data_IF_644258774566
#
_entry.id   IF_644258774566
#
_cell.length_a   1.000
_cell.length_b   1.000
_cell.length_c   1.000
_cell.angle_alpha   90.00
_cell.angle_beta   90.00
_cell.angle_gamma   90.00
#
_symmetry.space_group_name_H-M   'P 1'
#
loop_
_entity.id
_entity.type
_entity.pdbx_description
1 polymer ?
#
# COMPACT_ATOMS: atom_id res chain seq x y z
N UNK A 1 -10.49 -38.30 -0.88
CA UNK A 1 -10.44 -36.67 -0.30
C UNK A 1 -9.52 -35.92 -0.91
N UNK A 2 -9.81 -35.05 -1.18
CA UNK A 2 -9.34 -33.53 -1.78
C UNK A 2 -7.95 -33.56 -1.14
N UNK A 3 -6.93 -33.07 -2.19
CA UNK A 3 -5.54 -33.10 -0.72
C UNK A 3 -6.26 -31.29 -0.21
N UNK A 4 -5.87 -30.27 0.78
CA UNK A 4 -6.36 -29.83 1.28
C UNK A 4 -5.59 -28.60 -0.07
N UNK A 5 -6.48 -27.39 -0.38
CA UNK A 5 -5.88 -26.53 -1.00
C UNK A 5 -4.78 -25.64 -0.28
N UNK A 6 -3.58 -25.35 -0.94
CA UNK A 6 -2.64 -24.61 -0.19
C UNK A 6 -3.09 -23.27 -1.05
N UNK A 7 -3.60 -22.63 0.39
CA UNK A 7 -4.18 -21.30 0.22
C UNK A 7 -3.28 -20.31 0.65
N UNK A 8 -2.73 -18.87 0.33
CA UNK A 8 -1.73 -17.91 0.22
C UNK A 8 -2.70 -16.71 0.78
N UNK A 9 -2.76 -16.68 1.89
CA UNK A 9 -3.45 -15.22 2.57
C UNK A 9 -2.72 -14.25 1.68
N UNK A 10 -1.93 -13.94 2.14
CA UNK A 10 -1.10 -12.81 1.44
C UNK A 10 -1.81 -12.35 -0.21
N UNK A 11 -1.99 -13.47 -1.06
CA UNK A 11 -1.96 -13.72 -2.45
C UNK A 11 -4.02 -13.09 -2.94
N UNK A 12 -4.87 -13.30 -1.53
CA UNK A 12 -5.89 -13.50 -1.34
C UNK A 12 -5.87 -12.10 -1.24
N UNK A 13 -5.24 -11.33 -0.62
CA UNK A 13 -5.59 -10.06 -0.18
C UNK A 13 -4.57 -9.14 -1.18
N UNK A 14 -4.20 -9.13 -1.87
CA UNK A 14 -3.34 -8.77 -2.78
C UNK A 14 -4.66 -8.22 -3.65
N UNK A 15 -5.04 -9.40 -4.53
CA UNK A 15 -6.48 -9.56 -5.33
C UNK A 15 -7.09 -9.19 -5.22
N UNK A 16 -7.55 -9.19 -3.67
CA UNK A 16 -8.76 -8.01 -3.34
C UNK A 16 -8.74 -7.01 -2.99
N UNK A 17 -7.65 -6.44 -2.98
CA UNK A 17 -7.44 -4.86 -3.24
C UNK A 17 -7.51 -4.53 -4.30
N UNK A 18 -6.87 -5.44 -5.54
CA UNK A 18 -6.80 -5.04 -7.03
C UNK A 18 -8.33 -5.04 -7.58
N UNK A 19 -9.29 -6.02 -7.00
CA UNK A 19 -10.53 -5.79 -7.11
C UNK A 19 -10.77 -4.55 -6.49
N UNK A 20 -10.89 -4.30 -5.43
CA UNK A 20 -11.24 -3.33 -4.69
C UNK A 20 -11.09 -1.69 -5.75
N UNK A 21 -9.57 -1.64 -5.45
CA UNK A 21 -9.13 -0.27 -6.27
C UNK A 21 -9.97 -0.32 -7.83
N UNK A 22 -10.02 -1.63 -8.73
CA UNK A 22 -10.34 -1.80 -10.29
C UNK A 22 -11.80 -1.17 -9.99
N UNK A 23 -12.88 -1.90 -9.31
CA UNK A 23 -14.03 -1.68 -9.38
C UNK A 23 -14.33 -0.49 -8.53
N UNK A 24 -14.14 -0.25 -7.17
CA UNK A 24 -14.21 1.55 -6.93
C UNK A 24 -13.57 2.50 -7.73
N UNK A 25 -12.46 2.87 -8.25
CA UNK A 25 -11.93 3.58 -9.40
C UNK A 25 -12.87 3.68 -10.51
N UNK A 26 -13.08 2.41 -11.17
CA UNK A 26 -14.11 2.67 -12.25
C UNK A 26 -15.04 2.94 -11.95
N UNK A 27 -15.96 2.62 -11.07
CA UNK A 27 -17.26 2.91 -11.12
C UNK A 27 -17.09 4.34 -10.65
N UNK A 28 -16.27 4.90 -9.65
CA UNK A 28 -16.52 6.49 -9.50
C UNK A 28 -15.98 6.71 -10.97
N UNK A 29 -15.20 6.69 -11.46
CA UNK A 29 -14.77 7.47 -12.98
C UNK A 29 -15.94 6.96 -14.24
N UNK A 30 -17.00 6.39 -14.04
CA UNK A 30 -18.13 6.07 -14.93
C UNK A 30 -18.89 6.17 -14.45
N UNK A 31 -19.20 6.73 -13.30
CA UNK A 31 -20.33 7.47 -12.33
C UNK A 31 -20.44 8.89 -12.92
N UNK A 32 -18.89 9.68 -12.42
CA UNK A 32 -18.84 11.08 -12.54
C UNK A 32 -18.97 11.50 -14.65
N UNK A 33 -18.54 10.18 -15.06
CA UNK A 33 -18.37 10.87 -16.53
C UNK A 33 -20.19 10.72 -16.95
N UNK A 34 -20.76 9.54 -16.58
CA UNK A 34 -22.21 9.37 -16.76
C UNK A 34 -22.95 10.78 -16.06
N UNK A 35 -23.16 11.14 -14.91
CA UNK A 35 -23.82 12.12 -14.76
C UNK A 35 -23.02 13.85 -14.51
N UNK A 36 -21.71 13.86 -15.80
CA UNK A 36 -21.09 15.01 -15.71
C UNK A 36 -21.22 15.82 -14.30
N UNK A 37 -20.44 15.35 -13.56
CA UNK A 37 -20.27 15.57 -12.11
C UNK A 37 -18.63 16.78 -12.12
N UNK A 38 -17.84 16.12 -13.24
CA UNK A 38 -16.77 16.88 -13.28
C UNK A 38 -16.13 16.88 -12.35
N UNK A 39 -16.16 16.01 -11.05
CA UNK A 39 -15.00 15.75 -10.26
C UNK A 39 -14.07 15.05 -10.23
N UNK A 40 -12.64 15.84 -9.68
CA UNK A 40 -11.77 15.22 -9.55
C UNK A 40 -11.49 14.63 -8.60
N UNK A 41 -10.85 13.30 -9.14
CA UNK A 41 -10.88 12.26 -8.07
C UNK A 41 -9.79 12.74 -6.93
N UNK A 42 -9.51 13.74 -7.12
CA UNK A 42 -7.88 14.66 -6.41
C UNK A 42 -8.55 15.01 -5.31
N UNK A 43 -9.35 15.69 -5.64
CA UNK A 43 -10.13 17.00 -4.74
C UNK A 43 -10.94 16.75 -4.54
N UNK A 44 -11.84 15.28 -4.58
CA UNK A 44 -13.33 14.86 -3.90
C UNK A 44 -12.77 15.09 -2.53
N UNK A 45 -11.95 14.94 -1.66
CA UNK A 45 -12.40 15.03 -0.36
C UNK A 45 -12.23 16.59 0.23
N UNK A 46 -11.80 17.29 -0.74
CA UNK A 46 -12.27 18.74 -0.53
C UNK A 46 -13.06 19.86 -1.09
N UNK A 47 -13.54 18.64 -1.74
CA UNK A 47 -14.93 19.50 -2.84
C UNK A 47 -16.56 19.38 -2.28
N UNK A 48 -17.31 20.27 -2.39
CA UNK A 48 -18.75 19.96 -1.61
C UNK A 48 -19.01 19.44 -2.20
N UNK A 49 -19.70 18.05 -1.91
CA UNK A 49 -20.25 17.02 -2.84
C UNK A 49 -21.82 17.51 -2.67
N UNK A 50 -22.13 17.69 -3.69
CA UNK A 50 -23.87 17.59 -4.06
C UNK A 50 -24.50 16.35 -3.35
N UNK A 51 -25.56 16.24 -3.27
CA UNK A 51 -26.31 14.62 -3.00
C UNK A 51 -26.25 13.64 -4.15
N UNK A 52 -25.81 14.27 -5.09
CA UNK A 52 -25.48 13.21 -6.28
C UNK A 52 -23.91 12.67 -6.28
N UNK A 53 -23.48 14.17 -6.01
CA UNK A 53 -21.70 13.22 -5.50
C UNK A 53 -21.89 12.11 -4.26
N UNK A 54 -22.07 12.55 -3.72
CA UNK A 54 -22.30 11.74 -2.49
C UNK A 54 -22.94 10.06 -2.40
N UNK A 55 -24.05 10.23 -3.28
CA UNK A 55 -24.80 8.91 -3.93
C UNK A 55 -23.51 8.17 -4.79
N UNK A 56 -22.87 8.63 -5.86
CA UNK A 56 -21.76 7.83 -6.74
C UNK A 56 -20.84 7.58 -5.77
N UNK A 57 -20.36 8.35 -4.85
CA UNK A 57 -19.22 7.52 -3.68
C UNK A 57 -20.17 6.33 -3.24
N UNK A 58 -20.88 6.56 -2.76
CA UNK A 58 -21.45 5.42 -1.41
C UNK A 58 -21.30 4.09 -3.05
N UNK A 59 -22.29 4.08 -3.85
CA UNK A 59 -22.29 2.98 -4.73
C UNK A 59 -20.79 2.59 -5.27
N UNK A 60 -20.12 3.61 -5.97
CA UNK A 60 -18.24 3.38 -6.10
C UNK A 60 -18.17 2.34 -4.83
N UNK A 61 -17.82 2.56 -3.69
CA UNK A 61 -17.87 2.61 -2.19
C UNK A 61 -17.72 0.65 -2.17
N UNK A 62 -19.69 0.46 -2.29
CA UNK A 62 -20.12 -0.84 -2.18
C UNK A 62 -20.19 -1.91 -3.48
N UNK A 63 -19.09 -1.27 -4.64
CA UNK A 63 -18.87 -1.80 -5.48
C UNK A 63 -17.46 -2.11 -5.30
N UNK A 64 -16.41 -1.40 -5.04
CA UNK A 64 -15.29 -1.44 -4.49
C UNK A 64 -15.44 -3.09 -3.26
N UNK A 65 -16.38 -2.98 -2.61
CA UNK A 65 -16.62 -4.19 -1.55
C UNK A 65 -16.68 -5.28 -2.29
N UNK A 66 -17.75 -5.57 -3.44
CA UNK A 66 -17.84 -6.53 -4.65
C UNK A 66 -16.59 -6.82 -5.01
N UNK A 67 -16.12 -5.86 -5.52
CA UNK A 67 -14.62 -6.33 -6.15
C UNK A 67 -13.63 -6.76 -5.19
N UNK A 68 -13.48 -6.43 -4.12
CA UNK A 68 -12.66 -6.96 -3.05
C UNK A 68 -13.08 -8.66 -2.62
N UNK A 69 -14.64 -8.81 -2.77
CA UNK A 69 -14.87 -10.30 -2.80
C UNK A 69 -14.44 -11.36 -4.23
N UNK A 70 -14.55 -10.46 -4.74
CA UNK A 70 -14.55 -11.09 -6.16
C UNK A 70 -13.20 -11.53 -6.29
N UNK A 71 -12.27 -10.52 -5.91
CA UNK A 71 -10.57 -10.57 -5.90
C UNK A 71 -10.30 -11.75 -4.58
N UNK A 72 -10.59 -11.68 -3.72
CA UNK A 72 -10.20 -12.47 -2.62
C UNK A 72 -10.45 -13.91 -3.29
N UNK A 73 -11.70 -14.39 -3.90
CA UNK A 73 -12.18 -15.33 -4.30
C UNK A 73 -11.03 -15.95 -5.88
N UNK A 74 -11.05 -14.74 -6.14
CA UNK A 74 -9.66 -15.26 -7.11
C UNK A 74 -8.70 -15.56 -6.48
N UNK A 75 -8.02 -14.94 -5.73
CA UNK A 75 -6.84 -15.17 -4.98
C UNK A 75 -6.79 -16.64 -4.17
N UNK A 76 -7.80 -16.96 -3.69
CA UNK A 76 -8.11 -18.43 -2.87
C UNK A 76 -8.32 -19.57 -3.99
N UNK A 77 -8.49 -19.29 -5.25
CA UNK A 77 -8.98 -20.16 -6.69
C UNK A 77 -7.07 -20.73 -6.61
N UNK A 78 -6.02 -19.61 -6.51
CA UNK A 78 -4.88 -20.04 -6.83
C UNK A 78 -3.92 -20.99 -6.01
N UNK A 79 -3.73 -22.02 -6.30
CA UNK A 79 -2.70 -22.81 -5.18
C UNK A 79 -1.06 -22.28 -4.99
N UNK A 80 -1.21 -21.84 -3.91
CA UNK A 80 0.40 -21.80 -3.74
C UNK A 80 0.97 -23.15 -2.83
N UNK A 81 1.85 -23.78 -3.64
CA UNK A 81 2.21 -24.87 -2.68
C UNK A 81 3.82 -24.48 -2.60
N UNK A 82 4.24 -24.15 -2.92
CA UNK A 82 6.19 -23.41 -2.29
C UNK A 82 5.88 -23.05 -1.29
N UNK A 83 6.32 -23.51 -0.07
CA UNK A 83 6.35 -22.67 1.04
C UNK A 83 7.44 -21.01 0.73
N UNK A 84 8.67 -21.44 -0.21
CA UNK A 84 8.96 -20.25 -0.49
C UNK A 84 8.48 -19.45 -0.74
N UNK A 85 7.53 -19.56 -1.99
CA UNK A 85 6.58 -18.83 -2.73
C UNK A 85 5.78 -18.07 -2.31
N UNK A 86 5.27 -18.50 -1.12
CA UNK A 86 4.12 -17.88 -0.20
C UNK A 86 4.84 -16.94 0.66
N UNK A 87 6.46 -17.44 1.33
CA UNK A 87 6.92 -16.69 2.22
C UNK A 87 7.25 -15.46 1.23
N UNK A 88 7.98 -15.14 -0.16
CA UNK A 88 8.45 -14.31 -0.96
C UNK A 88 7.01 -13.72 -1.38
N UNK A 89 5.97 -14.04 -1.53
CA UNK A 89 4.25 -13.22 -1.77
C UNK A 89 3.71 -12.89 -0.37
N UNK A 90 4.08 -13.04 0.41
CA UNK A 90 3.87 -12.72 1.97
C UNK A 90 4.99 -11.37 2.04
N UNK A 91 5.96 -11.53 2.01
CA UNK A 91 6.67 -10.50 2.24
C UNK A 91 6.52 -9.68 1.38
N UNK A 92 6.50 -9.36 -0.44
CA UNK A 92 6.00 -8.49 -0.74
C UNK A 92 4.65 -7.84 -0.42
N UNK A 93 3.90 -8.43 -0.58
CA UNK A 93 2.64 -8.03 0.20
C UNK A 93 2.40 -6.94 1.68
N UNK A 94 3.03 -7.40 2.29
CA UNK A 94 3.46 -6.65 3.86
C UNK A 94 4.43 -5.64 3.25
N UNK A 95 5.37 -5.56 2.62
CA UNK A 95 6.04 -4.60 2.97
C UNK A 95 5.60 -3.20 1.53
N UNK A 96 4.75 -3.67 0.65
CA UNK A 96 3.57 -2.85 -0.11
C UNK A 96 2.56 -2.19 0.72
N UNK A 97 1.87 -3.13 1.66
CA UNK A 97 0.97 -2.52 2.25
C UNK A 97 0.99 -1.55 3.59
N UNK A 98 2.26 -2.49 4.54
CA UNK A 98 2.09 -1.73 5.70
C UNK A 98 3.59 -0.18 5.45
N UNK A 99 3.85 -0.61 4.73
CA UNK A 99 5.09 0.47 4.02
C UNK A 99 4.51 1.63 3.45
N UNK A 100 3.38 1.35 2.41
CA UNK A 100 2.53 2.27 1.82
C UNK A 100 1.59 3.44 3.03
N UNK A 101 1.68 2.59 4.30
CA UNK A 101 0.01 2.72 5.02
C UNK A 101 1.01 4.35 6.01
N UNK A 102 2.14 3.48 6.25
CA UNK A 102 3.38 3.90 7.67
C UNK A 102 3.49 5.74 6.69
N UNK A 103 4.07 5.44 5.50
CA UNK A 103 4.61 6.41 4.35
C UNK A 103 3.48 7.50 4.46
N UNK A 104 2.15 7.11 3.93
CA UNK A 104 1.25 7.69 3.74
C UNK A 104 0.74 8.55 5.25
N UNK A 105 0.53 7.88 6.31
CA UNK A 105 0.28 8.47 7.74
C UNK A 105 1.84 9.59 8.07
N UNK A 106 2.89 9.69 7.57
CA UNK A 106 4.38 10.32 7.67
C UNK A 106 3.81 11.35 6.66
N UNK A 107 3.85 11.10 5.69
CA UNK A 107 3.55 12.11 4.55
C UNK A 107 2.63 13.14 5.07
N UNK A 108 1.30 12.55 5.40
CA UNK A 108 0.17 13.45 6.04
C UNK A 108 0.76 14.20 6.87
N UNK A 109 1.27 13.71 8.21
CA UNK A 109 1.15 14.22 9.01
C UNK A 109 2.77 15.37 9.15
N UNK A 110 3.76 14.86 8.15
CA UNK A 110 4.90 16.02 7.21
C UNK A 110 4.30 17.19 6.75
N UNK A 111 3.34 17.29 5.69
CA UNK A 111 2.44 18.08 5.11
C UNK A 111 1.62 18.83 6.07
N UNK A 112 0.68 18.30 6.82
CA UNK A 112 0.15 19.03 7.85
C UNK A 112 0.82 20.20 8.84
N UNK A 113 1.98 19.33 9.08
CA UNK A 113 3.15 20.46 10.01
C UNK A 113 3.51 21.53 8.71
N UNK A 114 3.88 21.44 7.93
CA UNK A 114 4.63 22.31 7.04
C UNK A 114 3.86 23.15 5.93
N UNK A 115 2.72 23.35 5.86
CA UNK A 115 1.77 23.67 5.10
C UNK A 115 0.91 24.91 6.02
N UNK A 116 0.25 23.94 7.33
CA UNK A 116 -0.71 24.31 7.49
C UNK A 116 -1.93 23.81 7.18
N UNK A 117 -3.11 23.50 8.46
CA UNK A 117 -4.51 23.00 8.39
C UNK A 117 -5.36 23.61 7.14
N UNK A 118 -5.19 25.15 7.28
CA UNK A 118 -5.41 25.99 6.52
C UNK A 118 -5.48 26.52 5.41
N UNK A 119 -4.20 26.24 4.74
CA UNK A 119 -3.45 26.52 3.73
C UNK A 119 -3.21 25.11 3.10
N UNK A 120 -3.68 24.00 3.42
CA UNK A 120 -3.67 22.50 2.50
C UNK A 120 -4.55 22.31 1.65
N UNK A 121 -5.42 23.00 0.99
CA UNK A 121 -6.29 23.44 -0.14
C UNK A 121 -5.70 23.81 -0.93
N UNK A 122 -4.96 25.42 -0.56
CA UNK A 122 -4.82 26.01 -2.17
C UNK A 122 -3.10 25.72 -1.90
N UNK A 123 -2.51 24.87 -1.52
CA UNK A 123 -1.21 23.77 -1.61
C UNK A 123 -1.80 22.47 -2.94
N UNK A 124 -2.68 22.10 -2.33
CA UNK A 124 -3.34 20.96 -2.79
C UNK A 124 -3.73 21.52 -4.65
N UNK A 125 -4.21 22.65 -4.72
CA UNK A 125 -4.41 23.08 -5.97
C UNK A 125 -3.28 23.64 -6.61
N UNK A 126 -2.01 24.44 -6.29
CA UNK A 126 -0.62 25.12 -6.23
C UNK A 126 0.00 23.84 -7.37
N UNK A 127 -0.02 22.73 -6.36
CA UNK A 127 1.32 21.93 -6.84
C UNK A 127 1.01 20.62 -8.22
N UNK A 128 -0.33 20.79 -7.80
CA UNK A 128 -1.03 19.98 -9.31
C UNK A 128 -0.87 18.22 -9.11
N UNK A 129 -1.57 17.54 -10.14
CA UNK A 129 -2.20 16.30 -9.64
C UNK A 129 -0.97 15.10 -9.81
N UNK A 130 -0.05 15.57 -10.27
CA UNK A 130 1.36 14.45 -10.23
C UNK A 130 2.24 14.50 -9.18
N UNK A 131 1.85 14.79 -8.42
CA UNK A 131 2.69 14.79 -7.25
C UNK A 131 2.03 14.02 -6.48
N UNK A 132 0.71 13.84 -5.95
CA UNK A 132 -0.56 13.47 -5.10
C UNK A 132 -0.43 12.16 -5.96
N UNK A 133 -0.37 11.81 -7.39
CA UNK A 133 -0.55 10.21 -8.19
C UNK A 133 0.84 9.52 -7.51
N UNK A 134 2.13 10.71 -7.45
CA UNK A 134 3.62 10.27 -6.80
C UNK A 134 3.32 9.57 -5.18
N UNK A 135 2.36 10.24 -4.42
CA UNK A 135 2.28 10.21 -3.00
C UNK A 135 1.74 8.62 -2.68
N UNK A 136 1.37 8.10 -3.70
CA UNK A 136 0.73 6.99 -3.86
C UNK A 136 1.84 5.98 -4.36
N UNK A 137 2.34 6.04 -5.59
CA UNK A 137 3.04 5.32 -6.68
C UNK A 137 4.05 5.12 -5.87
N UNK A 138 5.39 6.35 -5.80
CA UNK A 138 6.69 6.01 -5.01
C UNK A 138 6.59 4.92 -4.05
N UNK A 139 5.44 5.05 -2.85
CA UNK A 139 5.75 3.99 -1.81
C UNK A 139 5.49 3.07 -2.43
N UNK A 140 4.50 2.73 -3.08
CA UNK A 140 4.45 0.90 -3.52
C UNK A 140 6.04 0.18 -4.04
N UNK A 141 6.32 1.23 -4.85
CA UNK A 141 7.57 0.87 -5.96
C UNK A 141 8.96 0.60 -5.15
N UNK A 142 9.08 1.79 -3.96
CA UNK A 142 10.06 1.67 -3.01
C UNK A 142 10.14 0.67 -1.97
N UNK A 143 8.68 0.43 -1.68
CA UNK A 143 8.43 -1.35 -0.72
C UNK A 143 8.75 -2.52 -1.33
N UNK A 144 8.20 -2.32 -2.38
CA UNK A 144 8.57 -3.08 -3.40
C UNK A 144 9.97 -3.63 -3.63
N UNK A 145 10.85 -2.73 -3.81
CA UNK A 145 11.94 -2.64 -4.11
C UNK A 145 12.90 -2.94 -2.53
N UNK A 146 12.57 -2.35 -1.53
CA UNK A 146 12.84 -2.93 -0.31
C UNK A 146 12.95 -4.67 0.04
N UNK A 147 11.93 -4.94 -0.61
CA UNK A 147 11.03 -6.28 -0.38
C UNK A 147 11.99 -7.50 -1.12
N UNK A 148 12.24 -7.18 -2.05
CA UNK A 148 12.81 -8.08 -3.85
C UNK A 148 14.15 -8.02 -2.99
N UNK A 149 14.71 -6.91 -2.51
CA UNK A 149 16.52 -6.27 -2.09
C UNK A 149 16.50 -7.12 -0.46
N UNK A 150 15.66 -7.16 0.13
CA UNK A 150 16.05 -7.90 1.07
C UNK A 150 16.11 -9.55 1.08
N UNK A 151 14.88 -10.50 0.43
CA UNK A 151 14.20 -11.37 -0.53
C UNK A 151 15.92 -11.97 -1.21
N UNK A 152 16.59 -10.79 -2.16
CA UNK A 152 17.77 -11.41 -2.94
C UNK A 152 18.90 -11.74 -2.22
N UNK A 153 19.28 -10.59 -1.15
CA UNK A 153 20.27 -10.68 -0.38
C UNK A 153 20.11 -11.96 0.92
N UNK A 154 18.89 -12.79 1.13
CA UNK A 154 18.79 -13.72 2.11
C UNK A 154 18.50 -13.00 3.31
N UNK A 155 18.55 -11.93 3.58
CA UNK A 155 17.93 -11.16 4.83
C UNK A 155 16.62 -10.90 5.58
N UNK A 156 16.07 -11.36 3.93
CA UNK A 156 14.33 -11.95 4.57
C UNK A 156 14.55 -13.36 4.10
N UNK A 157 14.09 -14.25 5.32
CA UNK A 157 14.32 -15.90 4.84
C UNK A 157 13.26 -16.16 5.90
N UNK A 158 12.94 -17.37 5.52
CA UNK A 158 11.57 -18.42 6.05
C UNK A 158 12.21 -18.78 7.29
N UNK A 159 13.44 -19.54 7.24
CA UNK A 159 14.65 -19.76 8.47
C UNK A 159 14.58 -19.02 9.60
N UNK A 160 15.05 -17.75 9.46
CA UNK A 160 15.67 -16.35 10.23
C UNK A 160 14.75 -15.91 10.46
N UNK A 161 14.56 -15.21 12.16
CA UNK A 161 14.49 -13.56 12.06
C UNK A 161 15.41 -13.03 11.62
N UNK A 162 14.75 -12.15 10.62
CA UNK A 162 15.57 -10.94 10.05
C UNK A 162 16.17 -9.97 11.29
N UNK A 163 17.40 -9.60 11.03
CA UNK A 163 18.31 -8.82 11.98
C UNK A 163 17.80 -7.75 11.29
N UNK A 164 17.71 -6.28 12.30
CA UNK A 164 17.14 -5.29 12.26
C UNK A 164 18.44 -5.08 11.40
N UNK A 165 19.94 -4.36 12.12
CA UNK A 165 20.78 -4.05 11.60
C UNK A 165 21.44 -3.91 9.81
N UNK A 166 21.66 -5.65 9.60
CA UNK A 166 21.84 -5.70 8.20
C UNK A 166 20.47 -5.52 7.28
N UNK A 167 18.98 -5.33 7.16
CA UNK A 167 18.34 -4.73 6.83
C UNK A 167 18.47 -3.47 6.39
N UNK A 168 18.87 -2.71 7.57
CA UNK A 168 18.50 -1.41 7.16
C UNK A 168 19.48 -0.59 6.05
N UNK A 169 20.71 -1.72 6.14
CA UNK A 169 22.13 -1.41 4.97
C UNK A 169 21.44 -1.31 3.64
N UNK A 170 20.51 -1.72 3.07
CA UNK A 170 19.48 -2.10 1.93
C UNK A 170 18.22 -0.94 1.87
N UNK A 171 18.04 -0.79 3.21
CA UNK A 171 16.58 -0.20 3.25
C UNK A 171 16.58 1.18 3.16
N UNK A 172 17.62 1.50 3.74
CA UNK A 172 17.58 2.98 4.02
C UNK A 172 17.70 3.91 3.28
N UNK A 173 18.71 3.42 2.21
CA UNK A 173 18.84 4.00 0.82
C UNK A 173 17.68 4.42 -0.38
N UNK A 174 16.95 3.29 -0.01
CA UNK A 174 16.09 3.54 -1.08
C UNK A 174 15.02 4.12 -0.19
N UNK A 175 14.39 4.10 1.00
CA UNK A 175 13.31 5.22 1.66
C UNK A 175 13.96 6.67 1.47
N UNK A 176 15.56 6.90 2.06
CA UNK A 176 16.06 8.01 1.85
C UNK A 176 15.61 8.42 -0.11
N UNK A 177 15.83 7.98 -1.01
CA UNK A 177 15.91 8.03 -2.41
C UNK A 177 14.39 8.47 -2.07
N UNK A 178 13.66 8.10 -2.11
CA UNK A 178 11.79 8.22 -2.01
C UNK A 178 11.43 9.74 -1.23
N UNK A 179 11.76 9.39 -0.07
CA UNK A 179 12.06 10.97 1.07
C UNK A 179 12.47 12.10 -0.26
N UNK A 180 13.18 11.83 -0.52
CA UNK A 180 13.90 12.98 -1.41
C UNK A 180 13.44 12.87 -2.44
N UNK A 181 12.98 12.52 -3.45
CA UNK A 181 12.31 12.47 -4.42
C UNK A 181 10.89 13.24 -4.48
N UNK A 182 10.46 12.83 -3.46
CA UNK A 182 9.02 13.28 -3.03
C UNK A 182 9.09 14.67 -2.77
N UNK A 183 10.15 14.90 -1.65
CA UNK A 183 9.92 16.43 -1.56
C UNK A 183 10.39 16.97 -2.15
N UNK A 184 11.00 16.80 -3.31
CA UNK A 184 11.19 17.68 -4.24
C UNK A 184 10.28 17.55 -5.13
N UNK A 185 9.45 16.75 -5.23
CA UNK A 185 7.99 16.64 -6.22
C UNK A 185 7.01 17.58 -5.43
N UNK A 186 6.77 17.57 -4.38
CA UNK A 186 6.10 18.43 -3.88
C UNK A 186 7.28 20.17 -3.55
N UNK A 187 7.84 20.44 -3.42
CA UNK A 187 8.82 21.31 -3.88
C UNK A 187 9.01 22.23 -2.35
N UNK A 188 9.59 20.78 -1.54
CA UNK A 188 9.71 21.05 0.32
C UNK A 188 10.78 21.30 0.20
N UNK A 189 11.72 21.85 1.01
CA UNK A 189 13.41 21.97 1.25
C UNK A 189 13.27 21.42 2.30
N UNK A 190 13.95 20.79 2.52
CA UNK A 190 14.96 20.43 3.90
C UNK A 190 15.62 19.21 3.99
N UNK A 191 16.27 18.79 5.11
CA UNK A 191 16.98 17.13 5.52
C UNK A 191 16.24 16.32 6.26
N UNK A 192 14.89 16.73 6.29
CA UNK A 192 13.77 15.98 6.95
C UNK A 192 14.03 14.49 6.01
N UNK A 193 14.16 14.24 4.36
CA UNK A 193 14.42 13.02 3.82
C UNK A 193 15.59 11.92 4.96
N UNK A 194 16.48 12.11 5.04
CA UNK A 194 17.38 11.95 6.10
C UNK A 194 16.59 10.89 7.37
N UNK A 195 16.25 11.84 7.86
CA UNK A 195 15.41 11.10 9.26
C UNK A 195 14.07 10.45 8.75
N UNK A 196 13.41 10.39 7.86
CA UNK A 196 12.72 10.10 7.36
C UNK A 196 13.09 8.35 6.78
N UNK A 197 14.22 8.72 6.61
CA UNK A 197 14.88 7.82 5.20
C UNK A 197 15.48 6.24 6.18
N UNK A 198 15.83 7.03 7.92
CA UNK A 198 16.33 6.10 8.55
C UNK A 198 15.57 5.68 9.18
N UNK A 199 14.65 6.60 10.23
CA UNK A 199 13.29 5.97 11.20
C UNK A 199 12.20 4.96 10.32
N UNK A 200 11.88 5.21 9.12
CA UNK A 200 10.78 4.19 8.23
C UNK A 200 11.33 2.59 8.58
N UNK A 201 12.29 2.46 7.43
CA UNK A 201 12.89 1.45 8.35
C UNK A 201 12.77 0.47 9.49
N UNK A 202 13.39 1.07 10.43
CA UNK A 202 13.41 0.96 11.25
C UNK A 202 11.96 0.43 12.24
N UNK A 203 10.73 0.76 11.93
CA UNK A 203 9.44 0.76 11.69
C UNK A 203 8.80 -0.05 10.80
N UNK A 204 9.38 -0.01 9.80
CA UNK A 204 8.81 -1.25 8.47
C UNK A 204 9.46 -1.94 9.12
N UNK A 205 10.43 -2.99 9.16
CA UNK A 205 11.13 -4.04 9.36
C UNK A 205 10.58 -4.62 10.60
N UNK A 206 10.48 -4.76 11.38
CA UNK A 206 9.98 -5.47 12.71
C UNK A 206 8.68 -5.54 12.19
N UNK A 207 8.16 -4.48 11.81
CA UNK A 207 6.23 -4.57 11.91
C UNK A 207 5.67 -5.38 10.64
N UNK A 208 6.68 -5.59 9.55
CA UNK A 208 6.43 -6.79 8.08
C UNK A 208 6.75 -7.93 8.56
N UNK A 209 8.11 -8.03 9.45
CA UNK A 209 8.11 -9.47 9.96
C UNK A 209 7.53 -10.21 10.75
N UNK A 210 6.64 -8.96 11.78
CA UNK A 210 5.61 -9.85 12.67
C UNK A 210 4.21 -10.08 11.85
N UNK A 211 4.29 -9.45 10.77
CA UNK A 211 2.93 -9.82 9.71
C UNK A 211 2.72 -11.20 9.01
N UNK A 212 4.08 -11.17 8.60
CA UNK A 212 4.69 -11.82 7.79
C UNK A 212 4.07 -13.45 8.70
N UNK A 213 5.25 -13.37 10.13
CA UNK A 213 4.92 -14.74 11.39
C UNK A 213 3.49 -14.98 10.68
N UNK A 214 2.95 -13.52 11.06
CA UNK A 214 0.93 -14.06 11.48
C UNK A 214 0.37 -14.98 10.08
N UNK A 215 0.70 -14.18 8.83
CA UNK A 215 0.24 -15.04 7.55
C UNK A 215 0.80 -16.55 7.85
N UNK A 216 1.82 -17.13 7.96
CA UNK A 216 2.48 -18.16 7.98
C UNK A 216 1.70 -19.05 9.00
N UNK A 217 1.36 -18.18 9.92
CA UNK A 217 0.80 -19.09 11.33
C UNK A 217 -1.01 -19.12 10.83
N UNK A 218 -1.18 -18.31 10.29
CA UNK A 218 -3.10 -18.33 9.66
C UNK A 218 -3.10 -19.44 8.74
N UNK A 219 -1.92 -19.33 7.56
CA UNK A 219 -2.19 -20.54 7.09
C UNK A 219 -1.84 -21.81 6.83
N UNK A 220 -0.79 -22.17 8.57
CA UNK A 220 -0.54 -23.13 9.18
C UNK A 220 -2.01 -24.00 9.78
N UNK A 221 -2.89 -22.85 10.44
CA UNK A 221 -4.60 -23.44 11.09
C UNK A 221 -5.60 -23.57 9.59
N UNK A 222 -5.47 -22.77 8.84
CA UNK A 222 -6.48 -23.68 7.27
C UNK A 222 -6.18 -24.43 6.75
N UNK A 223 -4.60 -24.77 6.78
CA UNK A 223 -4.34 -26.50 6.58
C UNK A 223 -4.47 -27.40 7.16
N UNK A 224 -4.91 -27.38 8.43
CA UNK A 224 -4.84 -27.95 9.87
C UNK A 224 -6.40 -28.22 9.67
N UNK A 225 -7.45 -27.13 9.27
CA UNK A 225 -8.83 -27.47 9.72
C UNK A 225 -9.41 -27.98 8.28
N UNK A 226 -9.15 -28.75 7.22
CA UNK A 226 -9.02 -29.62 5.98
C UNK A 226 -8.82 -30.47 5.88
#
# INVERSE_FOLDING_TARGET
MKPARAVCPALMRTCGSIGFILFGLGSLYLGNKIFNLNLSLWTLVWSDLGPKGIGIVIVSLLLAIIGMGIGLGIGASIEVRSETTNFAISSLWHYVANGSLIWIAIWIMYLMKAVGKENAKEFAESVGTLPWLCLFGIPIVGCLLIACLLLAIGLLNERHKPMLLPCLIPSAPVVMGMSYLQLHLFKMSGYSWIAIGILMPVILIPFCTFMIARDKFERAQIMSRI
#
